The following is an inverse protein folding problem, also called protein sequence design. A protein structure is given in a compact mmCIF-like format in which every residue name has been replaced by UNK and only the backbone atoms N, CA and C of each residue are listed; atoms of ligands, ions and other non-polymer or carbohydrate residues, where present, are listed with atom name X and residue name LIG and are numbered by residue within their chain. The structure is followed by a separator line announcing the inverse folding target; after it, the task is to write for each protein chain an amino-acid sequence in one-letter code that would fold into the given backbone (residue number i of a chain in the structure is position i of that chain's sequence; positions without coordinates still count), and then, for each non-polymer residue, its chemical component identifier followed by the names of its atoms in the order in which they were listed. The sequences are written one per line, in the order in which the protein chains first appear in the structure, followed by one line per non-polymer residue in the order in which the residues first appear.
data_IF_755670307869
#
_entry.id   IF_755670307869
#
_cell.length_a   1.000
_cell.length_b   1.000
_cell.length_c   1.000
_cell.angle_alpha   90.00
_cell.angle_beta   90.00
_cell.angle_gamma   90.00
#
_symmetry.space_group_name_H-M   'P 1'
#
loop_
_entity.id
_entity.type
_entity.pdbx_description
1 polymer ?
#
# COMPACT_ATOMS: atom_id res chain seq x y z
N UNK A 1 -6.97 -1.50 -17.58
CA UNK A 1 -7.33 -2.64 -16.84
C UNK A 1 -6.28 -2.75 -15.62
N UNK A 2 -6.93 -2.48 -14.80
CA UNK A 2 -6.26 -2.56 -13.30
C UNK A 2 -5.50 -4.16 -13.02
N UNK A 3 -5.61 -5.01 -14.00
CA UNK A 3 -5.01 -6.07 -13.63
C UNK A 3 -3.64 -6.23 -13.66
N UNK A 4 -2.58 -4.82 -13.66
CA UNK A 4 -1.64 -4.86 -13.28
C UNK A 4 -0.81 -3.96 -12.17
N UNK A 5 -1.47 -3.16 -11.58
CA UNK A 5 -1.00 -2.86 -10.60
C UNK A 5 -0.46 -3.37 -9.42
N UNK A 6 1.13 -3.26 -9.83
CA UNK A 6 1.93 -4.11 -9.19
C UNK A 6 1.96 -3.34 -7.67
N UNK A 7 1.31 -4.57 -6.80
CA UNK A 7 1.37 -4.07 -4.74
C UNK A 7 2.58 -4.32 -4.45
N UNK A 8 3.33 -3.53 -4.86
CA UNK A 8 4.58 -3.47 -4.37
C UNK A 8 4.73 -2.71 -3.10
N UNK A 9 5.69 -3.20 -2.13
CA UNK A 9 6.28 -2.43 -0.19
C UNK A 9 4.76 -2.80 0.38
N UNK A 10 3.88 -3.84 0.10
CA UNK A 10 3.53 -4.43 1.27
C UNK A 10 3.85 -6.21 1.20
N UNK A 11 3.27 -6.47 3.10
CA UNK A 11 3.75 -7.68 3.42
C UNK A 11 2.19 -8.53 2.46
N UNK A 12 3.37 -10.22 2.44
CA UNK A 12 2.28 -10.87 1.59
C UNK A 12 0.81 -11.00 2.25
N UNK A 13 0.70 -11.30 2.97
CA UNK A 13 -1.00 -11.20 3.86
C UNK A 13 -1.29 -9.86 2.96
N UNK A 14 -1.03 -8.65 2.93
CA UNK A 14 -1.62 -7.34 2.61
C UNK A 14 -1.96 -7.15 0.94
N UNK A 15 -0.36 -7.67 0.23
CA UNK A 15 -0.69 -8.36 -1.35
C UNK A 15 -1.97 -8.89 -1.62
N UNK A 16 -2.48 -10.29 -0.71
CA UNK A 16 -3.20 -11.06 -0.95
C UNK A 16 -4.69 -10.69 -0.80
N UNK A 17 -5.00 -9.25 -0.14
CA UNK A 17 -6.29 -8.53 0.23
C UNK A 17 -6.34 -7.80 -0.98
N UNK A 18 -5.41 -6.78 -1.73
CA UNK A 18 -5.21 -6.32 -2.63
C UNK A 18 -5.66 -7.05 -3.68
N UNK A 19 -5.04 -8.16 -3.81
CA UNK A 19 -5.38 -8.72 -5.68
C UNK A 19 -6.32 -9.33 -4.86
N UNK A 20 -7.64 -9.81 -3.89
CA UNK A 20 -8.85 -10.25 -4.06
C UNK A 20 -9.53 -8.94 -4.55
N UNK A 21 -9.49 -7.69 -3.70
CA UNK A 21 -10.22 -6.49 -4.09
C UNK A 21 -10.39 -6.15 -5.08
N UNK A 22 -9.16 -6.22 -6.33
CA UNK A 22 -8.69 -6.33 -7.60
C UNK A 22 -9.74 -7.38 -8.38
N UNK A 23 -9.17 -8.47 -8.22
CA UNK A 23 -9.89 -9.55 -8.87
C UNK A 23 -11.73 -9.95 -8.71
N UNK A 24 -12.09 -9.12 -7.37
CA UNK A 24 -13.46 -9.55 -7.42
C UNK A 24 -13.70 -8.07 -7.87
N UNK A 25 -13.51 -6.64 -8.27
CA UNK A 25 -13.67 -5.45 -8.89
C UNK A 25 -14.82 -4.61 -6.80
N UNK A 26 -14.06 -4.71 -5.87
CA UNK A 26 -13.91 -4.08 -5.26
C UNK A 26 -12.72 -3.02 -4.50
N UNK A 27 -11.80 -3.37 -5.53
CA UNK A 27 -10.21 -1.76 -5.38
C UNK A 27 -11.19 -0.79 -5.99
N UNK A 28 -10.86 0.33 -4.72
CA UNK A 28 -10.98 1.53 -4.93
C UNK A 28 -9.96 2.91 -4.93
N UNK A 29 -9.76 3.25 -6.03
CA UNK A 29 -8.33 4.37 -6.00
C UNK A 29 -8.96 5.58 -5.24
N UNK A 30 -8.07 6.47 -5.07
CA UNK A 30 -7.82 7.25 -4.40
C UNK A 30 -8.28 8.69 -5.33
N UNK A 31 -8.74 9.74 -5.14
CA UNK A 31 -8.86 10.80 -5.26
C UNK A 31 -7.87 11.81 -5.17
N UNK A 32 -7.46 11.77 -3.67
CA UNK A 32 -6.89 12.68 -3.55
C UNK A 32 -5.80 12.18 -2.43
N UNK A 33 -4.36 12.49 -2.71
CA UNK A 33 -3.29 11.66 -1.67
C UNK A 33 -3.74 11.93 0.25
N UNK A 34 -3.14 10.73 0.43
CA UNK A 34 -3.79 10.88 1.92
C UNK A 34 -2.81 10.94 2.92
N UNK A 35 -2.71 11.35 4.23
CA UNK A 35 -1.50 11.88 5.11
C UNK A 35 -1.20 10.13 5.33
N UNK A 36 0.56 9.92 5.40
CA UNK A 36 1.30 9.34 6.00
C UNK A 36 1.56 9.45 7.31
N UNK A 37 0.85 7.96 8.05
CA UNK A 37 1.29 7.62 9.27
C UNK A 37 2.49 8.04 9.82
N UNK A 38 3.68 7.69 9.24
CA UNK A 38 4.87 7.77 9.85
C UNK A 38 5.44 9.27 9.64
N UNK A 39 5.73 10.26 8.04
CA UNK A 39 6.04 11.53 8.25
C UNK A 39 5.10 12.85 8.20
N UNK A 40 3.72 12.08 8.51
CA UNK A 40 2.34 13.20 8.65
C UNK A 40 1.99 14.00 7.54
N UNK A 41 3.38 13.82 6.83
CA UNK A 41 2.97 14.24 4.93
C UNK A 41 1.23 13.93 4.21
N UNK A 42 0.93 14.57 3.13
CA UNK A 42 -0.18 14.39 2.54
C UNK A 42 0.98 13.63 0.97
N UNK A 43 1.39 12.50 1.35
CA UNK A 43 2.23 11.96 0.20
C UNK A 43 2.14 10.71 0.02
N UNK A 44 0.77 9.88 0.33
CA UNK A 44 0.61 8.11 0.04
C UNK A 44 -0.59 8.42 -1.07
N UNK A 45 0.48 8.09 -2.32
CA UNK A 45 -0.86 8.32 -3.32
C UNK A 45 -1.35 6.87 -3.93
N UNK A 46 -0.67 5.66 -3.06
CA UNK A 46 -1.61 4.50 -3.16
C UNK A 46 -2.47 4.32 -2.29
N UNK A 47 -3.59 3.64 -3.21
CA UNK A 47 -5.02 3.45 -2.27
C UNK A 47 -4.18 2.22 -1.61
N UNK A 48 -5.10 2.27 -0.32
CA UNK A 48 -5.41 1.27 1.06
C UNK A 48 -3.73 1.46 1.96
N UNK A 49 -2.86 2.30 1.00
CA UNK A 49 -1.46 2.40 1.79
C UNK A 49 -1.70 3.56 3.12
N UNK A 50 -1.27 3.81 4.17
CA UNK A 50 -1.25 4.07 5.51
C UNK A 50 0.11 4.71 5.86
N UNK A 51 1.13 4.27 4.70
CA UNK A 51 2.70 4.94 4.72
C UNK A 51 2.95 5.24 3.35
N UNK A 52 3.86 6.18 3.15
CA UNK A 52 4.17 6.55 1.99
C UNK A 52 5.26 5.79 1.35
N UNK A 53 5.18 5.40 0.08
CA UNK A 53 6.60 4.48 -0.74
C UNK A 53 7.91 4.98 0.37
N UNK A 54 8.05 6.24 0.44
CA UNK A 54 9.57 6.62 0.71
C UNK A 54 10.00 6.35 2.73
N UNK A 55 8.41 6.29 3.15
CA UNK A 55 8.64 5.88 4.73
C UNK A 55 8.49 4.22 5.08
N UNK A 56 8.12 3.62 3.82
CA UNK A 56 8.14 2.35 4.29
C UNK A 56 9.14 1.48 3.71
N UNK A 57 10.25 2.44 2.75
CA UNK A 57 11.13 1.34 2.39
C UNK A 57 12.17 2.04 3.32
N UNK A 58 12.52 2.94 3.76
CA UNK A 58 13.29 3.42 4.84
C UNK A 58 13.25 2.63 5.80
N UNK A 59 12.10 2.18 6.53
CA UNK A 59 11.84 1.56 7.72
C UNK A 59 11.85 0.30 7.61
N UNK A 60 11.76 -0.11 6.12
CA UNK A 60 11.52 -1.92 5.39
C UNK A 60 10.20 -2.31 6.19
N UNK A 61 8.67 -1.72 6.39
CA UNK A 61 7.84 -1.99 6.98
C UNK A 61 6.61 -2.15 5.72
N UNK A 62 5.65 -2.73 5.92
CA UNK A 62 4.84 -2.75 4.91
C UNK A 62 3.62 -1.84 5.00
N UNK A 63 3.59 -0.74 4.15
CA UNK A 63 2.96 0.77 3.27
C UNK A 63 1.31 0.47 3.87
N UNK A 64 0.76 -0.72 3.97
CA UNK A 64 -0.73 -0.96 4.29
C UNK A 64 -0.66 -1.00 5.78
N UNK A 65 -0.10 -2.20 6.09
CA UNK A 65 -0.47 -2.35 7.83
C UNK A 65 0.57 -1.69 8.64
N UNK A 66 1.93 -1.53 8.18
CA UNK A 66 3.23 -0.77 9.47
C UNK A 66 3.86 -1.17 9.96
N UNK A 67 3.78 -3.24 9.86
CA UNK A 67 4.41 -4.21 10.09
C UNK A 67 5.00 -4.56 9.63
N UNK A 68 6.24 -4.88 10.44
CA UNK A 68 7.80 -5.22 9.86
C UNK A 68 7.38 -6.76 10.05
N UNK A 69 7.00 -7.20 8.35
CA UNK A 69 6.95 -8.53 8.01
C UNK A 69 7.46 -8.59 6.05
N UNK A 70 7.52 -10.16 6.10
CA UNK A 70 8.40 -9.93 4.86
C UNK A 70 7.80 -9.19 3.45
N UNK A 71 8.09 -8.18 3.11
CA UNK A 71 7.70 -7.00 2.09
C UNK A 71 8.19 -7.62 0.73
N UNK A 72 6.76 -8.10 -0.14
CA UNK A 72 6.94 -8.81 -1.53
C UNK A 72 7.78 -7.36 -2.21
N UNK A 73 8.74 -7.38 -2.88
CA UNK A 73 9.73 -6.80 -3.67
C UNK A 73 9.18 -7.30 -5.07
#
# INVERSE_FOLDING_TARGET
KINAKLHDGVCQHCKGILEWRVKFSKYKLLSKPKKCVKCLQKTVKDPYHIICRPCAGKLEVCAKCGKEEEIVI
#
